data_IF_914982183957
#
_entry.id   IF_914982183957
#
_cell.length_a   1.000
_cell.length_b   1.000
_cell.length_c   1.000
_cell.angle_alpha   90.00
_cell.angle_beta   90.00
_cell.angle_gamma   90.00
#
_symmetry.space_group_name_H-M   'P 1'
#
loop_
_entity.id
_entity.type
_entity.pdbx_description
1 polymer ?
#
# COMPACT_ATOMS: atom_id res chain seq x y z
N UNK A 1 -15.79 16.33 -3.73
CA UNK A 1 -14.87 17.49 -4.64
C UNK A 1 -13.98 18.15 -4.10
N UNK A 2 -12.94 18.46 -4.63
CA UNK A 2 -12.48 20.00 -4.14
C UNK A 2 -12.68 21.00 -5.24
N UNK A 3 -13.37 22.58 -4.78
CA UNK A 3 -13.54 22.90 -5.65
C UNK A 3 -12.85 24.10 -5.85
N UNK A 4 -11.60 24.14 -5.62
CA UNK A 4 -10.01 24.42 -5.17
C UNK A 4 -9.31 24.02 -6.59
N UNK A 5 -9.68 23.16 -7.64
CA UNK A 5 -8.72 22.20 -8.12
C UNK A 5 -9.14 22.03 -9.15
N UNK A 6 -9.00 22.36 -10.69
CA UNK A 6 -9.70 22.18 -11.87
C UNK A 6 -9.21 20.64 -12.25
N UNK A 7 -8.34 19.89 -11.71
CA UNK A 7 -7.58 19.34 -12.36
C UNK A 7 -6.88 19.14 -13.82
N UNK A 8 -6.68 20.18 -14.06
CA UNK A 8 -5.48 20.48 -15.14
C UNK A 8 -4.62 21.22 -14.57
N UNK A 9 -4.71 22.62 -13.40
CA UNK A 9 -3.23 22.98 -13.14
C UNK A 9 -2.66 22.32 -12.12
N UNK A 10 -3.07 21.45 -11.34
CA UNK A 10 -1.96 19.91 -10.83
C UNK A 10 -1.49 19.42 -11.37
N UNK A 11 -1.66 19.46 -12.69
CA UNK A 11 -1.39 18.16 -13.51
C UNK A 11 0.07 18.78 -14.32
N UNK A 12 -0.51 20.04 -14.59
CA UNK A 12 0.69 20.89 -15.09
C UNK A 12 1.71 21.41 -14.07
N UNK A 13 1.51 21.48 -13.42
CA UNK A 13 2.72 22.00 -12.26
C UNK A 13 3.51 20.57 -12.05
N UNK A 14 2.63 19.96 -11.74
CA UNK A 14 3.31 17.91 -11.68
C UNK A 14 3.83 17.66 -12.39
N UNK A 15 3.80 18.14 -14.04
CA UNK A 15 4.67 17.70 -15.14
C UNK A 15 5.51 19.01 -15.74
N UNK A 16 5.70 20.12 -14.46
CA UNK A 16 6.70 21.16 -15.00
C UNK A 16 8.30 20.36 -14.38
N UNK A 17 8.29 19.31 -13.77
CA UNK A 17 9.36 18.81 -13.87
C UNK A 17 9.68 17.58 -14.66
N UNK A 18 10.65 17.72 -15.60
CA UNK A 18 10.97 17.38 -16.61
C UNK A 18 11.08 15.89 -16.51
N UNK A 19 11.67 14.94 -15.28
CA UNK A 19 11.97 14.03 -14.97
C UNK A 19 10.36 13.06 -15.19
N UNK A 20 9.16 13.79 -15.34
CA UNK A 20 8.04 12.98 -15.54
C UNK A 20 7.67 12.85 -16.69
N UNK A 21 7.92 14.01 -17.60
CA UNK A 21 7.16 13.98 -18.25
C UNK A 21 8.56 13.24 -19.66
N UNK A 22 9.41 13.06 -19.22
CA UNK A 22 10.49 12.24 -19.41
C UNK A 22 10.03 10.58 -19.64
N UNK A 23 9.55 10.37 -18.07
CA UNK A 23 9.45 9.03 -17.80
C UNK A 23 7.78 8.84 -18.57
N UNK A 24 6.89 9.64 -19.07
CA UNK A 24 6.13 9.16 -20.02
C UNK A 24 6.56 8.94 -21.24
N UNK A 25 6.99 9.79 -21.81
CA UNK A 25 7.77 9.72 -23.42
C UNK A 25 9.17 8.33 -23.48
N UNK A 26 9.57 7.98 -22.54
CA UNK A 26 10.28 7.07 -22.25
C UNK A 26 8.90 5.56 -22.55
N UNK A 27 7.63 5.78 -22.45
CA UNK A 27 7.17 4.48 -22.55
C UNK A 27 6.34 4.59 -23.72
N UNK A 28 6.52 5.03 -24.95
CA UNK A 28 6.04 5.53 -26.33
C UNK A 28 6.69 3.99 -26.72
N UNK A 29 6.14 3.26 -27.48
CA UNK A 29 6.17 1.93 -27.90
C UNK A 29 6.38 0.95 -26.86
N UNK A 30 6.31 1.05 -25.75
CA UNK A 30 6.85 -0.16 -24.33
C UNK A 30 5.81 -0.55 -23.84
N UNK A 31 4.51 0.23 -23.52
CA UNK A 31 3.52 0.07 -22.87
C UNK A 31 1.95 0.37 -23.77
N UNK A 32 1.08 0.23 -22.75
CA UNK A 32 -0.31 -0.07 -23.14
C UNK A 32 -1.11 0.84 -23.82
N UNK A 33 -0.04 1.96 -23.21
CA UNK A 33 -0.80 3.27 -22.50
C UNK A 33 0.02 4.44 -24.08
N UNK A 34 0.97 4.00 -24.78
CA UNK A 34 1.76 4.39 -25.81
C UNK A 34 1.01 5.31 -27.01
N UNK A 35 -0.09 5.32 -27.60
CA UNK A 35 -0.97 5.99 -28.00
C UNK A 35 -1.59 6.99 -27.50
N UNK A 36 -2.32 7.00 -26.06
CA UNK A 36 -2.79 8.26 -25.49
C UNK A 36 -1.18 9.10 -25.14
N UNK A 37 -0.04 8.35 -25.07
CA UNK A 37 0.91 9.19 -24.75
C UNK A 37 1.35 10.09 -25.39
N UNK A 38 2.07 9.32 -26.81
CA UNK A 38 2.14 10.00 -27.85
C UNK A 38 1.31 11.15 -28.55
N UNK A 39 -0.67 10.84 -28.13
CA UNK A 39 -1.41 11.66 -28.48
C UNK A 39 -1.20 13.44 -27.60
N UNK A 40 -0.67 13.44 -26.68
CA UNK A 40 -0.21 14.16 -25.74
C UNK A 40 0.28 15.08 -25.70
N UNK A 41 1.99 14.01 -26.22
CA UNK A 41 3.38 14.67 -26.47
C UNK A 41 3.26 15.34 -27.64
N UNK A 42 2.25 15.25 -28.79
CA UNK A 42 2.09 16.46 -30.01
C UNK A 42 1.56 17.50 -29.46
N UNK A 43 0.71 17.56 -28.62
CA UNK A 43 -0.49 18.58 -27.93
C UNK A 43 0.19 19.02 -26.50
N UNK A 44 1.61 19.45 -26.97
CA UNK A 44 2.40 20.27 -25.44
C UNK A 44 2.39 19.62 -23.86
N UNK A 45 1.77 18.19 -24.21
CA UNK A 45 2.18 17.34 -23.08
C UNK A 45 0.60 17.64 -22.00
N UNK A 46 -0.17 18.55 -22.35
CA UNK A 46 -1.48 19.10 -21.54
C UNK A 46 -2.27 17.77 -21.48
N UNK A 47 -2.67 17.13 -20.06
CA UNK A 47 -3.62 16.34 -19.29
C UNK A 47 -4.23 16.48 -18.58
N UNK A 48 -5.40 16.06 -18.85
CA UNK A 48 -6.30 16.33 -17.72
C UNK A 48 -5.66 15.26 -16.65
N UNK A 49 -6.62 15.26 -15.06
CA UNK A 49 -6.23 14.30 -14.06
C UNK A 49 -6.54 13.00 -14.61
N UNK A 50 -7.76 13.00 -14.80
CA UNK A 50 -8.22 11.25 -15.32
C UNK A 50 -7.37 10.92 -16.01
N UNK A 51 -6.65 11.20 -17.49
CA UNK A 51 -5.96 10.85 -18.24
C UNK A 51 -4.79 10.61 -17.78
N UNK A 52 -3.80 11.15 -17.08
CA UNK A 52 -2.41 11.52 -16.62
C UNK A 52 -2.57 10.22 -15.65
N UNK A 53 -3.70 10.24 -15.43
CA UNK A 53 -3.28 8.85 -13.94
C UNK A 53 -4.03 7.42 -14.14
N UNK A 54 -4.26 7.20 -15.65
CA UNK A 54 -4.18 6.19 -16.54
C UNK A 54 -2.74 5.68 -17.42
N UNK A 55 -1.56 6.32 -17.18
CA UNK A 55 -0.53 6.56 -18.23
C UNK A 55 0.91 6.81 -16.98
N UNK A 56 0.58 7.23 -15.79
CA UNK A 56 1.40 6.94 -14.36
C UNK A 56 1.61 5.61 -14.53
N UNK A 57 2.82 5.61 -13.31
CA UNK A 57 3.31 4.28 -12.54
C UNK A 57 2.22 4.67 -11.42
N UNK A 58 2.75 3.48 -10.67
CA UNK A 58 2.05 3.83 -9.11
C UNK A 58 3.03 4.82 -8.40
N UNK A 59 3.91 4.25 -9.00
CA UNK A 59 5.35 5.65 -7.74
C UNK A 59 5.21 6.94 -8.48
N UNK A 60 4.77 7.18 -9.52
CA UNK A 60 4.44 8.54 -9.96
C UNK A 60 3.30 8.90 -9.54
N UNK A 61 1.99 8.23 -9.80
CA UNK A 61 0.95 8.20 -9.19
C UNK A 61 0.99 8.59 -8.08
N UNK A 62 2.18 8.26 -6.93
CA UNK A 62 2.27 8.85 -5.42
C UNK A 62 3.08 9.97 -5.35
N UNK A 63 3.89 10.56 -5.95
CA UNK A 63 4.32 11.64 -6.12
C UNK A 63 3.13 12.63 -6.67
N UNK A 64 2.61 12.60 -7.45
CA UNK A 64 1.47 13.39 -7.76
C UNK A 64 0.40 13.81 -6.52
N UNK A 65 0.00 12.20 -5.91
CA UNK A 65 -1.36 12.36 -5.07
C UNK A 65 -0.25 13.31 -3.48
N UNK A 66 1.16 13.40 -3.51
CA UNK A 66 1.95 13.83 -2.55
C UNK A 66 2.00 15.46 -2.60
N UNK A 67 2.07 15.95 -3.91
CA UNK A 67 2.02 17.16 -4.30
C UNK A 67 0.39 17.41 -4.15
N UNK A 68 -0.63 17.12 -4.49
CA UNK A 68 -1.92 17.54 -4.19
C UNK A 68 -2.20 17.73 -3.01
N UNK A 69 -1.74 16.66 -1.58
CA UNK A 69 -1.93 16.95 -0.40
C UNK A 69 -1.34 18.23 -0.08
N UNK A 70 0.04 18.04 -0.36
CA UNK A 70 1.04 19.25 0.17
C UNK A 70 0.27 20.61 -0.52
N UNK A 71 -0.40 20.97 -1.43
CA UNK A 71 -0.83 21.73 -1.78
C UNK A 71 -2.51 22.33 -1.08
N UNK A 72 -3.39 21.24 -0.96
CA UNK A 72 -4.62 21.18 -0.28
C UNK A 72 -4.11 20.03 0.96
N UNK A 73 -4.25 20.41 1.67
CA UNK A 73 -3.85 19.75 3.22
C UNK A 73 -5.46 19.54 3.48
N UNK A 74 -5.35 18.04 4.03
CA UNK A 74 -6.61 17.36 4.26
C UNK A 74 -6.44 15.98 5.20
N UNK A 75 -7.10 15.83 6.53
CA UNK A 75 -7.21 15.16 7.50
C UNK A 75 -7.71 13.36 6.42
N UNK A 76 -7.75 13.28 5.26
CA UNK A 76 -8.25 12.08 4.76
C UNK A 76 -6.50 11.71 3.39
N UNK A 77 -5.51 12.44 4.42
CA UNK A 77 -4.42 12.25 3.60
C UNK A 77 -3.36 10.89 3.85
N UNK A 78 -3.67 9.94 2.83
CA UNK A 78 -2.71 8.68 3.30
C UNK A 78 -1.46 8.74 2.62
N UNK A 79 -0.66 9.57 2.32
CA UNK A 79 0.81 9.78 1.97
C UNK A 79 1.35 9.04 2.88
N UNK A 80 1.82 8.37 4.15
CA UNK A 80 2.69 8.21 4.55
C UNK A 80 2.55 6.70 4.59
N UNK A 81 1.61 5.96 3.85
CA UNK A 81 1.03 4.75 3.63
C UNK A 81 0.89 4.30 2.11
N UNK A 82 1.48 4.79 1.06
CA UNK A 82 1.46 4.29 -0.10
C UNK A 82 3.02 3.77 -0.46
N UNK A 83 3.24 4.36 -0.07
CA UNK A 83 4.85 3.60 -0.13
C UNK A 83 4.88 1.95 0.51
N UNK A 84 4.49 1.60 0.95
CA UNK A 84 4.22 0.95 1.52
C UNK A 84 3.47 -0.54 1.22
N UNK A 85 2.19 0.17 0.64
CA UNK A 85 1.59 -0.75 -0.53
C UNK A 85 2.29 -0.75 -2.07
N UNK A 86 2.71 -0.12 -2.92
CA UNK A 86 3.94 0.32 -3.73
C UNK A 86 3.96 -0.88 -3.43
N UNK A 87 5.24 -1.07 -2.22
CA UNK A 87 6.03 -2.25 -2.22
C UNK A 87 5.73 -3.72 -2.30
N UNK A 88 4.50 -3.66 -1.17
CA UNK A 88 3.81 -4.94 -1.59
C UNK A 88 2.72 -5.81 -2.80
N UNK A 89 2.26 -4.40 -3.62
CA UNK A 89 1.92 -4.62 -4.55
C UNK A 89 3.19 -5.05 -5.69
N UNK A 90 3.80 -4.66 -6.05
CA UNK A 90 5.22 -5.00 -6.24
C UNK A 90 5.87 -6.14 -6.15
N UNK A 91 6.10 -6.30 -4.86
CA UNK A 91 6.53 -7.63 -4.33
C UNK A 91 5.32 -9.15 -5.18
N UNK A 92 3.86 -8.63 -4.99
CA UNK A 92 3.05 -9.63 -5.64
C UNK A 92 2.70 -9.86 -6.94
N UNK A 93 3.47 -8.78 -7.76
CA UNK A 93 3.50 -8.42 -9.10
C UNK A 93 4.34 -9.38 -9.44
N UNK A 94 5.74 -9.48 -9.21
CA UNK A 94 7.07 -9.98 -9.70
C UNK A 94 7.46 -11.54 -9.02
N UNK A 95 6.08 -11.76 -8.41
CA UNK A 95 6.73 -13.02 -7.14
C UNK A 95 7.33 -13.41 -6.38
N UNK A 96 7.92 -12.00 -6.13
CA UNK A 96 9.01 -11.76 -5.04
C UNK A 96 8.76 -12.21 -4.05
N UNK A 97 9.67 -13.36 -3.16
CA UNK A 97 9.20 -14.13 -2.06
C UNK A 97 9.71 -13.34 -1.10
N UNK A 98 8.34 -12.47 -0.52
CA UNK A 98 8.01 -11.96 0.77
C UNK A 98 8.55 -12.67 2.18
N UNK A 99 8.58 -14.15 2.23
CA UNK A 99 8.74 -15.09 3.40
C UNK A 99 10.30 -15.32 3.38
N UNK A 100 11.01 -15.13 2.37
CA UNK A 100 12.50 -14.84 3.24
C UNK A 100 13.31 -13.37 3.25
N UNK A 101 12.00 -12.09 3.43
CA UNK A 101 12.71 -11.03 4.21
C UNK A 101 11.92 -11.28 5.51
N UNK A 102 11.40 -11.96 5.98
CA UNK A 102 10.70 -12.19 7.50
C UNK A 102 11.59 -12.12 8.20
N UNK A 103 12.65 -12.78 8.46
CA UNK A 103 14.00 -12.92 8.70
C UNK A 103 14.96 -11.79 9.35
N UNK A 104 15.01 -11.23 10.82
CA UNK A 104 16.07 -10.37 11.69
C UNK A 104 17.50 -10.83 11.04
N UNK A 105 18.47 -9.61 11.01
CA UNK A 105 18.11 -8.56 11.05
C UNK A 105 17.87 -7.76 9.81
N UNK A 106 17.08 -7.01 10.15
CA UNK A 106 16.67 -5.79 8.62
C UNK A 106 17.17 -5.14 8.41
N UNK A 107 17.59 -4.48 6.76
CA UNK A 107 18.64 -3.70 6.63
C UNK A 107 17.60 -2.36 6.47
N UNK A 108 16.57 -2.37 6.83
CA UNK A 108 15.56 -1.45 6.18
C UNK A 108 14.66 -0.52 7.42
N UNK A 109 14.84 0.82 7.23
CA UNK A 109 14.10 1.89 8.03
C UNK A 109 13.13 2.13 8.01
N UNK A 110 11.97 1.96 8.55
CA UNK A 110 10.85 1.44 8.64
C UNK A 110 10.38 3.23 9.27
N UNK A 111 9.84 3.81 8.66
CA UNK A 111 9.14 5.18 8.92
C UNK A 111 7.37 5.11 9.66
N UNK A 112 7.64 4.89 11.01
CA UNK A 112 6.44 4.37 12.10
C UNK A 112 6.15 5.96 11.98
N UNK A 113 4.63 5.42 11.48
CA UNK A 113 3.56 6.58 11.05
C UNK A 113 2.89 6.51 13.08
N UNK A 114 2.50 7.70 13.65
CA UNK A 114 2.29 7.92 15.04
C UNK A 114 0.29 7.63 14.98
N UNK A 115 -0.37 7.64 13.85
CA UNK A 115 -1.74 6.75 14.00
C UNK A 115 -1.67 5.42 13.86
N UNK A 116 -0.99 4.83 13.04
CA UNK A 116 -1.09 3.34 13.16
C UNK A 116 -0.56 3.14 14.25
N UNK A 117 0.41 3.58 15.11
CA UNK A 117 0.90 3.54 16.49
C UNK A 117 0.08 2.99 17.20
N UNK A 118 -0.69 4.13 17.56
CA UNK A 118 -1.80 4.33 18.35
C UNK A 118 -3.31 3.42 17.97
N UNK A 119 -3.35 3.22 16.52
CA UNK A 119 -4.65 2.05 16.41
C UNK A 119 -4.27 0.67 16.87
N UNK A 120 -2.99 0.71 16.63
CA UNK A 120 -2.38 -0.50 17.21
C UNK A 120 -2.19 -0.93 18.62
N UNK A 121 -2.08 0.27 19.40
CA UNK A 121 -2.13 0.64 21.22
C UNK A 121 -3.46 0.29 21.98
N UNK A 122 -4.87 0.03 20.65
CA UNK A 122 -5.90 0.09 21.15
C UNK A 122 -6.26 -1.45 21.35
N UNK A 123 -5.20 -2.43 20.64
CA UNK A 123 -5.27 -3.91 20.87
C UNK A 123 -4.49 -4.28 22.08
N UNK A 124 -5.69 -4.67 23.15
CA UNK A 124 -5.19 -4.74 24.58
C UNK A 124 -4.90 -6.64 24.73
N UNK A 125 -5.36 -7.27 23.71
CA UNK A 125 -5.35 -8.47 23.99
C UNK A 125 -3.63 -9.13 23.39
N UNK A 126 -2.73 -8.21 23.30
CA UNK A 126 -1.42 -8.15 22.43
C UNK A 126 -0.66 -7.43 23.46
N UNK A 127 0.47 -8.03 23.97
CA UNK A 127 1.36 -7.43 24.64
C UNK A 127 1.80 -5.91 24.00
N UNK A 128 2.34 -5.17 24.26
CA UNK A 128 3.19 -3.78 23.95
C UNK A 128 4.74 -4.96 22.94
N UNK A 129 5.03 -5.74 23.54
CA UNK A 129 6.41 -5.84 23.43
C UNK A 129 6.38 -6.81 21.92
N UNK A 130 5.52 -7.88 21.91
CA UNK A 130 4.71 -8.10 20.48
C UNK A 130 4.64 -7.27 19.53
N UNK A 131 3.55 -6.20 19.80
CA UNK A 131 3.42 -5.10 19.18
C UNK A 131 4.47 -4.33 18.27
N UNK A 132 5.62 -3.79 19.20
CA UNK A 132 6.87 -3.27 18.91
C UNK A 132 7.61 -4.26 17.75
N UNK A 133 7.64 -5.27 18.03
CA UNK A 133 8.38 -6.90 17.72
C UNK A 133 7.94 -6.61 16.42
N UNK A 134 6.79 -6.92 15.81
CA UNK A 134 5.84 -6.40 14.47
C UNK A 134 6.47 -5.46 13.59
N UNK A 135 6.22 -4.20 14.39
CA UNK A 135 6.33 -3.05 13.93
C UNK A 135 7.60 -2.53 13.56
N UNK A 136 8.68 -3.45 13.78
CA UNK A 136 9.99 -3.48 13.46
C UNK A 136 10.10 -3.99 12.31
N UNK A 137 9.72 -5.37 11.92
CA UNK A 137 9.43 -6.10 10.59
C UNK A 137 9.07 -5.18 9.91
N UNK A 138 9.27 -4.86 8.55
CA UNK A 138 9.39 -4.35 7.36
C UNK A 138 8.08 -5.28 6.56
N UNK A 139 8.05 -6.36 6.73
CA UNK A 139 6.94 -6.94 6.00
C UNK A 139 5.67 -7.05 6.55
N UNK A 140 5.37 -6.90 8.17
CA UNK A 140 4.51 -6.98 8.39
C UNK A 140 4.47 -5.96 8.61
N UNK A 141 4.57 -5.09 9.19
CA UNK A 141 4.62 -3.35 9.24
C UNK A 141 3.55 -2.98 7.97
N UNK A 142 4.19 -3.54 6.51
CA UNK A 142 3.51 -3.10 5.39
C UNK A 142 2.16 -3.74 5.20
N UNK A 143 2.17 -4.83 5.75
CA UNK A 143 1.14 -5.56 5.28
C UNK A 143 -0.14 -4.85 6.41
N UNK A 144 0.27 -4.67 7.72
CA UNK A 144 -1.22 -3.97 8.02
C UNK A 144 -0.84 -2.73 7.87
N UNK A 145 -0.06 -1.74 7.26
CA UNK A 145 -0.40 -0.50 6.41
C UNK A 145 -1.46 -1.10 5.55
N UNK A 146 -1.22 -1.77 4.69
CA UNK A 146 -2.08 -2.31 3.74
C UNK A 146 -3.63 -2.87 3.94
N UNK A 147 -3.96 -3.43 5.20
CA UNK A 147 -4.92 -3.72 6.00
C UNK A 147 -5.74 -2.65 6.32
N UNK A 148 -4.97 -1.68 6.99
CA UNK A 148 -5.56 -0.45 7.67
C UNK A 148 -6.03 0.68 6.84
N UNK A 149 -5.27 0.58 5.78
CA UNK A 149 -5.91 1.72 4.67
C UNK A 149 -6.82 0.93 3.65
N UNK A 150 -7.15 -0.18 3.41
CA UNK A 150 -8.56 -0.40 3.24
C UNK A 150 -9.58 -0.64 3.63
N UNK A 151 -9.46 -0.45 5.46
CA UNK A 151 -10.42 -0.77 5.63
C UNK A 151 -10.90 0.95 6.84
N UNK A 152 -10.29 2.01 6.13
CA UNK A 152 -10.67 3.05 6.25
C UNK A 152 -11.02 3.66 5.05
N UNK A 153 -10.06 3.18 3.47
CA UNK A 153 -11.27 3.61 2.07
C UNK A 153 -12.17 2.94 1.34
N UNK A 154 -12.15 1.70 1.87
CA UNK A 154 -13.66 1.11 1.18
C UNK A 154 -14.22 2.01 2.47
N UNK A 155 -15.23 2.24 1.48
CA UNK A 155 -16.89 2.37 2.25
C UNK A 155 -18.05 1.99 2.67
N UNK A 156 -18.00 0.94 1.23
CA UNK A 156 -19.16 -0.54 1.42
C UNK A 156 -18.77 -1.51 2.12
N UNK A 157 -19.68 -1.93 2.99
CA UNK A 157 -19.65 -2.31 4.32
C UNK A 157 -19.43 -4.07 3.43
N UNK A 158 -20.24 -4.34 2.73
CA UNK A 158 -20.16 -5.02 1.50
C UNK A 158 -18.63 -5.94 1.04
N UNK A 159 -17.93 -4.73 0.72
CA UNK A 159 -16.90 -5.11 0.06
C UNK A 159 -15.49 -5.16 1.19
N UNK A 160 -16.02 -4.24 2.43
CA UNK A 160 -15.29 -4.43 3.44
C UNK A 160 -15.35 -6.11 3.67
N UNK A 161 -16.63 -6.63 3.75
CA UNK A 161 -16.30 -8.00 4.63
C UNK A 161 -15.83 -8.98 3.70
N UNK A 162 -16.14 -8.98 1.72
CA UNK A 162 -15.28 -9.60 1.18
C UNK A 162 -13.58 -9.77 1.85
N UNK A 163 -13.10 -8.46 1.26
CA UNK A 163 -11.85 -8.40 1.61
C UNK A 163 -11.39 -9.40 3.18
N UNK A 164 -12.07 -8.86 4.15
CA UNK A 164 -11.52 -9.70 5.59
C UNK A 164 -11.94 -11.08 4.90
N UNK A 165 -12.87 -11.66 4.70
CA UNK A 165 -13.07 -12.93 4.36
C UNK A 165 -11.95 -13.86 3.62
N UNK A 166 -11.32 -13.25 2.07
CA UNK A 166 -10.26 -13.52 1.91
C UNK A 166 -9.04 -13.24 2.48
N UNK A 167 -9.14 -12.21 3.40
CA UNK A 167 -7.61 -12.09 4.42
C UNK A 167 -7.97 -13.48 5.60
N UNK A 168 -8.95 -13.54 6.52
CA UNK A 168 -9.45 -14.56 6.86
C UNK A 168 -9.08 -16.17 6.42
N UNK A 169 -9.85 -16.77 5.18
CA UNK A 169 -8.71 -17.84 4.24
C UNK A 169 -7.78 -17.39 3.54
N UNK A 170 -6.78 -16.54 3.61
CA UNK A 170 -5.28 -16.50 3.16
C UNK A 170 -4.51 -16.86 4.47
N UNK A 171 -4.89 -16.72 5.82
CA UNK A 171 -4.44 -16.95 7.18
C UNK A 171 -4.65 -18.12 7.67
N UNK A 172 -5.51 -18.86 7.60
CA UNK A 172 -6.18 -19.69 8.26
C UNK A 172 -6.35 -20.97 7.40
N UNK A 173 -6.50 -20.77 6.29
CA UNK A 173 -6.45 -22.10 5.46
C UNK A 173 -5.32 -21.89 4.37
N UNK A 174 -5.14 -20.91 3.36
CA UNK A 174 -3.88 -20.95 2.62
C UNK A 174 -2.32 -21.33 2.88
N UNK A 175 -2.56 -20.09 3.78
CA UNK A 175 -0.62 -20.20 4.57
C UNK A 175 -0.31 -21.51 5.34
N UNK A 176 -1.72 -22.20 6.29
CA UNK A 176 -1.63 -23.33 6.77
C UNK A 176 -1.33 -24.71 5.50
N UNK A 177 -1.73 -24.54 4.52
CA UNK A 177 -1.92 -25.80 3.51
C UNK A 177 -0.87 -26.88 3.31
N UNK A 178 0.64 -26.00 3.76
CA UNK A 178 1.65 -26.96 3.28
C UNK A 178 2.67 -26.36 4.23
N UNK A 179 2.25 -26.54 5.61
CA UNK A 179 3.18 -26.39 7.21
C UNK A 179 3.97 -26.96 7.50
N UNK A 180 4.20 -28.27 6.68
CA UNK A 180 5.13 -29.03 6.66
C UNK A 180 6.30 -28.79 6.62
N UNK A 181 6.38 -28.04 5.29
CA UNK A 181 7.94 -27.81 4.27
C UNK A 181 8.18 -26.81 5.36
N UNK A 182 8.18 -26.02 6.06
CA UNK A 182 8.66 -25.18 7.34
C UNK A 182 8.82 -25.51 8.74
N UNK A 183 8.08 -27.26 8.86
CA UNK A 183 8.68 -27.75 10.41
C UNK A 183 10.06 -27.79 11.16
N UNK A 184 10.88 -27.59 10.34
CA UNK A 184 12.33 -27.46 10.35
C UNK A 184 12.70 -25.90 10.50
N UNK A 185 12.10 -25.41 10.51
CA UNK A 185 12.32 -23.78 10.53
C UNK A 185 11.88 -22.83 11.69
N UNK A 186 12.03 -23.12 12.84
CA UNK A 186 11.66 -22.92 13.81
C UNK A 186 11.90 -21.23 13.48
N UNK A 187 12.27 -20.34 13.20
CA UNK A 187 12.20 -18.67 12.82
C UNK A 187 10.76 -18.65 12.46
N UNK A 188 10.21 -19.38 11.84
CA UNK A 188 8.96 -19.56 10.85
C UNK A 188 7.35 -20.14 11.56
N UNK A 189 7.85 -20.73 12.33
CA UNK A 189 7.07 -21.59 13.16
C UNK A 189 7.55 -21.66 14.91
N UNK A 190 7.61 -20.64 15.32
CA UNK A 190 7.08 -19.66 16.55
C UNK A 190 6.08 -19.24 16.15
N UNK A 191 4.58 -19.63 15.57
CA UNK A 191 3.51 -20.07 15.69
C UNK A 191 2.55 -19.15 16.09
N UNK A 192 2.41 -17.83 16.62
CA UNK A 192 1.83 -16.71 17.10
C UNK A 192 2.05 -15.77 17.19
N UNK A 193 2.71 -15.08 16.42
CA UNK A 193 3.44 -13.87 16.19
C UNK A 193 2.83 -12.83 15.06
N UNK A 194 2.88 -13.82 13.92
CA UNK A 194 2.93 -13.03 12.37
C UNK A 194 1.18 -12.80 12.05
N UNK A 195 1.16 -14.42 12.33
CA UNK A 195 -0.31 -15.05 11.62
C UNK A 195 -1.57 -14.44 12.18
N UNK A 196 -1.67 -14.65 13.57
CA UNK A 196 -2.35 -14.12 14.91
C UNK A 196 -2.52 -12.78 14.59
N UNK A 197 -1.93 -11.99 14.48
CA UNK A 197 -1.94 -10.39 14.83
C UNK A 197 -2.91 -9.68 13.62
N UNK A 198 -2.30 -10.68 11.98
CA UNK A 198 -3.40 -9.93 11.04
C UNK A 198 -4.71 -10.87 10.85
N UNK A 199 -4.58 -11.98 11.52
CA UNK A 199 -5.80 -12.55 11.75
C UNK A 199 -6.88 -11.84 13.19
N UNK A 200 -6.22 -11.48 14.61
CA UNK A 200 -6.75 -10.88 15.31
C UNK A 200 -7.14 -9.22 14.76
N UNK A 201 -6.20 -8.19 14.04
CA UNK A 201 -6.81 -6.78 13.61
C UNK A 201 -7.58 -7.12 12.97
N UNK A 202 -8.07 -8.34 11.90
CA UNK A 202 -9.15 -8.40 11.28
C UNK A 202 -10.33 -9.01 12.29
N UNK A 203 -10.40 -9.82 13.15
CA UNK A 203 -10.88 -10.47 13.89
C UNK A 203 -11.76 -8.94 14.92
N UNK A 204 -11.07 -8.47 15.54
CA UNK A 204 -11.46 -7.06 16.35
C UNK A 204 -12.02 -6.07 15.72
N UNK A 205 -11.52 -5.35 14.84
CA UNK A 205 -12.09 -4.26 13.88
C UNK A 205 -13.17 -4.87 13.04
N UNK A 206 -13.71 -6.01 13.14
CA UNK A 206 -14.75 -6.91 12.22
C UNK A 206 -16.29 -6.54 13.78
N UNK A 207 -16.08 -6.52 14.78
CA UNK A 207 -16.86 -6.81 15.73
C UNK A 207 -17.88 -5.33 16.30
N UNK A 208 -16.96 -4.42 16.02
CA UNK A 208 -17.64 -2.72 15.91
C UNK A 208 -17.82 -2.12 15.23
N UNK A 209 -18.31 -2.78 14.00
CA UNK A 209 -19.00 -1.97 12.77
C UNK A 209 -20.00 -2.38 11.90
#
# INVERSE_FOLDING_TARGET
MNDKEDGYSIVEEFLSDYRYVKSLHDKIGRSATSDLIQKHRDNHDQYALWEIVEVLSLGDFIYLYQLYYSKYPSKSNFCSYLWSIKFLRNAAAHNNCLLNSLKAPFNVTIHKTKEIQFEISKIKHISQNSREKWMANPIIHDFIILVFTYLKLVKSPKLKQTGINQLHWLLNERMLKHKEYFEKNTSFFRGDDACIVSVFFISKYLRNF
#
